data_IF_987308366130
#
_entry.id   IF_987308366130
#
_cell.length_a   1.000
_cell.length_b   1.000
_cell.length_c   1.000
_cell.angle_alpha   90.00
_cell.angle_beta   90.00
_cell.angle_gamma   90.00
#
_symmetry.space_group_name_H-M   'P 1'
#
loop_
_entity.id
_entity.type
_entity.pdbx_description
1 polymer ?
#
# COMPACT_ATOMS: atom_id res chain seq x y z
N UNK A 1 30.17 14.54 61.34
CA UNK A 1 29.13 13.64 62.36
C UNK A 1 28.25 13.04 61.30
N UNK A 2 27.86 11.38 61.70
CA UNK A 2 27.14 10.66 60.91
C UNK A 2 25.50 10.95 61.42
N UNK A 3 24.72 11.12 60.87
CA UNK A 3 23.65 10.75 61.74
C UNK A 3 22.94 10.05 60.05
N UNK A 4 22.78 8.37 60.53
CA UNK A 4 22.30 7.80 60.14
C UNK A 4 20.84 7.43 59.76
N UNK A 5 20.35 6.90 58.34
CA UNK A 5 19.82 5.32 58.26
C UNK A 5 17.80 6.09 58.32
N UNK A 6 17.23 5.87 57.54
CA UNK A 6 16.46 4.75 56.66
C UNK A 6 15.03 5.45 56.01
N UNK A 7 14.78 5.08 54.66
CA UNK A 7 13.48 5.32 54.26
C UNK A 7 13.87 4.51 52.81
N UNK A 8 14.34 3.35 52.52
CA UNK A 8 13.91 2.12 51.67
C UNK A 8 13.24 2.54 50.33
N UNK A 9 13.71 2.74 49.15
CA UNK A 9 13.36 2.08 48.00
C UNK A 9 14.83 1.14 47.17
N UNK A 10 14.24 0.03 47.45
CA UNK A 10 15.39 -1.12 46.52
C UNK A 10 14.90 -1.03 45.01
N UNK A 11 16.16 -1.52 43.90
CA UNK A 11 15.77 -1.72 42.63
C UNK A 11 16.71 -1.81 41.88
N UNK A 12 17.48 -3.12 41.55
CA UNK A 12 18.69 -3.26 40.67
C UNK A 12 18.35 -3.27 39.65
N UNK A 13 19.71 -2.68 39.13
CA UNK A 13 19.70 -2.47 37.48
C UNK A 13 19.58 -3.43 36.69
N UNK A 14 18.47 -4.02 36.29
CA UNK A 14 18.77 -5.47 35.18
C UNK A 14 18.75 -4.95 33.91
N UNK A 15 20.08 -5.48 33.20
CA UNK A 15 19.62 -5.14 31.64
C UNK A 15 19.71 -6.44 31.07
N UNK A 16 17.94 -6.22 30.64
CA UNK A 16 17.85 -7.74 30.09
C UNK A 16 18.04 -7.35 28.71
N UNK A 17 18.87 -8.34 27.90
CA UNK A 17 19.23 -8.33 27.09
C UNK A 17 17.85 -9.23 26.17
N UNK A 18 17.04 -8.67 25.89
CA UNK A 18 15.82 -8.95 24.30
C UNK A 18 16.75 -9.28 23.56
N UNK A 19 16.91 -10.88 23.40
CA UNK A 19 17.60 -11.32 22.13
C UNK A 19 15.84 -11.52 21.09
N UNK A 20 16.40 -10.83 20.46
CA UNK A 20 15.14 -10.30 19.18
C UNK A 20 14.65 -11.80 19.14
N UNK A 21 13.70 -12.12 19.33
CA UNK A 21 12.77 -13.59 19.33
C UNK A 21 12.39 -13.28 17.55
N UNK A 22 12.85 -13.83 16.90
CA UNK A 22 12.63 -14.24 15.38
C UNK A 22 11.10 -14.48 15.37
N UNK A 23 10.06 -14.35 15.98
CA UNK A 23 8.77 -14.66 16.03
C UNK A 23 8.17 -15.01 14.60
N UNK A 24 8.39 -16.05 13.80
CA UNK A 24 7.87 -16.24 12.29
C UNK A 24 6.35 -16.17 13.02
N UNK A 25 5.18 -14.81 13.23
CA UNK A 25 3.95 -14.93 12.98
C UNK A 25 3.76 -14.88 11.43
N UNK A 26 3.65 -15.73 11.07
CA UNK A 26 2.55 -16.08 9.90
C UNK A 26 1.83 -14.87 9.84
N UNK A 27 2.11 -13.61 9.19
CA UNK A 27 1.66 -12.09 9.39
C UNK A 27 -0.08 -12.91 8.89
N UNK A 28 -1.11 -12.76 9.60
CA UNK A 28 -2.94 -12.82 9.27
C UNK A 28 -3.25 -11.73 8.57
N UNK A 29 -3.08 -12.59 7.11
CA UNK A 29 -3.21 -11.28 5.85
C UNK A 29 -4.99 -11.01 6.30
N UNK A 30 -5.01 -9.86 6.05
CA UNK A 30 -6.46 -9.11 6.05
C UNK A 30 -6.92 -9.15 4.57
N UNK A 31 -7.81 -9.97 3.86
CA UNK A 31 -8.28 -9.91 2.78
C UNK A 31 -9.14 -9.29 2.53
N UNK A 32 -9.05 -8.50 1.71
CA UNK A 32 -10.48 -7.81 0.76
C UNK A 32 -11.48 -8.76 0.55
N UNK A 33 -12.54 -7.72 -0.02
CA UNK A 33 -14.04 -8.14 -0.22
C UNK A 33 -13.89 -8.70 -1.80
N UNK A 34 -13.21 -7.67 -2.48
CA UNK A 34 -12.75 -8.18 -3.98
C UNK A 34 -11.23 -8.09 -4.26
N UNK A 35 -10.94 -8.38 -4.98
CA UNK A 35 -9.48 -8.30 -6.01
C UNK A 35 -9.81 -6.91 -6.50
N UNK A 36 -8.53 -5.85 -6.26
CA UNK A 36 -8.59 -4.74 -7.10
C UNK A 36 -7.64 -4.82 -8.01
N UNK A 37 -7.42 -4.24 -8.81
CA UNK A 37 -6.37 -3.61 -10.14
C UNK A 37 -6.35 -2.39 -10.32
N UNK A 38 -4.97 -2.03 -10.06
CA UNK A 38 -4.34 -0.74 -10.36
C UNK A 38 -3.98 -0.81 -11.68
N UNK A 39 -4.15 0.63 -12.39
CA UNK A 39 -4.15 0.66 -13.67
C UNK A 39 -3.48 2.11 -13.67
N UNK A 40 -2.70 2.72 -14.80
CA UNK A 40 -2.18 3.63 -15.00
C UNK A 40 -2.59 3.96 -16.71
N UNK A 41 -3.33 4.92 -16.50
CA UNK A 41 -3.49 5.36 -17.80
C UNK A 41 -2.42 6.28 -18.33
N UNK A 42 -1.08 6.55 -19.39
CA UNK A 42 -0.46 7.54 -19.90
C UNK A 42 -0.86 7.53 -21.18
N UNK A 43 -1.20 8.84 -21.74
CA UNK A 43 -1.53 9.32 -22.86
C UNK A 43 -0.20 9.88 -23.80
N UNK A 44 0.10 8.73 -24.24
CA UNK A 44 1.89 9.00 -24.94
C UNK A 44 1.19 9.50 -26.34
N UNK A 45 0.26 9.75 -26.77
CA UNK A 45 -0.63 10.43 -27.82
C UNK A 45 -1.77 11.79 -27.60
N UNK A 46 -2.04 12.39 -28.94
CA UNK A 46 -3.50 13.15 -28.47
C UNK A 46 -4.28 12.39 -28.66
N UNK A 47 -5.53 12.38 -27.06
CA UNK A 47 -6.79 11.61 -27.76
C UNK A 47 -7.36 11.90 -28.92
N UNK A 48 -7.57 10.96 -29.86
CA UNK A 48 -8.02 11.20 -31.14
C UNK A 48 -9.29 10.21 -31.17
N UNK A 49 -8.79 8.89 -30.40
CA UNK A 49 -10.05 8.04 -30.32
C UNK A 49 -9.88 6.71 -29.33
N UNK A 50 -10.71 6.09 -28.91
CA UNK A 50 -11.06 5.24 -27.96
C UNK A 50 -9.79 4.45 -28.24
N UNK A 51 -9.55 3.74 -28.93
CA UNK A 51 -8.70 2.42 -29.20
C UNK A 51 -6.96 3.34 -29.01
N UNK A 52 -6.69 4.71 -28.65
CA UNK A 52 -5.84 5.48 -28.49
C UNK A 52 -5.88 5.57 -26.96
N UNK A 53 -7.01 5.41 -26.17
CA UNK A 53 -7.07 5.70 -24.70
C UNK A 53 -6.61 4.08 -24.43
N UNK A 54 -7.57 2.92 -25.13
CA UNK A 54 -7.02 1.58 -24.58
C UNK A 54 -5.73 1.34 -24.43
N UNK A 55 -5.09 1.98 -25.49
CA UNK A 55 -3.82 1.81 -26.08
C UNK A 55 -2.56 2.38 -24.77
N UNK A 56 -2.96 2.85 -24.06
CA UNK A 56 -2.49 4.27 -22.98
C UNK A 56 -2.44 3.15 -21.91
N UNK A 57 -3.80 2.62 -21.49
CA UNK A 57 -3.79 1.85 -20.38
C UNK A 57 -2.91 0.57 -19.89
N UNK A 58 -2.16 0.70 -18.79
CA UNK A 58 -1.44 -0.45 -18.54
C UNK A 58 -1.52 -0.86 -16.87
N UNK A 59 -1.67 -2.29 -16.51
CA UNK A 59 -1.84 -2.60 -15.26
C UNK A 59 -0.77 -2.91 -14.76
N UNK A 60 -0.69 -2.33 -13.25
CA UNK A 60 0.40 -2.22 -12.12
C UNK A 60 0.84 -3.16 -12.07
N UNK A 61 -0.63 -3.66 -11.26
CA UNK A 61 -0.79 -4.43 -10.14
C UNK A 61 -2.42 -4.83 -9.47
N UNK A 62 -2.44 -6.13 -9.53
CA UNK A 62 -3.47 -6.95 -8.34
C UNK A 62 -3.38 -7.47 -7.10
N UNK A 63 -4.60 -6.41 -6.33
CA UNK A 63 -3.97 -7.19 -4.67
C UNK A 63 -5.34 -7.72 -4.61
N UNK A 64 -5.46 -8.16 -3.62
CA UNK A 64 -6.30 -9.27 -3.12
C UNK A 64 -6.22 -9.03 -1.28
N UNK A 65 -5.29 -8.13 -0.74
CA UNK A 65 -5.49 -8.37 0.82
C UNK A 65 -4.79 -6.74 1.02
N UNK A 66 -5.36 -6.16 2.39
CA UNK A 66 -4.98 -5.25 2.98
C UNK A 66 -3.80 -4.83 2.79
N UNK A 67 -2.86 -5.64 3.30
CA UNK A 67 -1.49 -5.71 2.76
C UNK A 67 -0.23 -5.24 1.62
N UNK A 68 -1.22 -6.28 0.33
CA UNK A 68 -0.63 -5.99 -0.67
C UNK A 68 -1.23 -4.35 -1.31
N UNK A 69 -2.38 -4.19 -0.65
CA UNK A 69 -2.97 -2.92 -1.27
C UNK A 69 -1.65 -1.62 -1.12
N UNK A 70 -1.76 -1.94 0.64
CA UNK A 70 -0.38 -0.53 1.20
C UNK A 70 0.87 -0.80 0.83
N UNK A 71 1.55 -2.12 -0.03
CA UNK A 71 2.35 -2.26 -0.44
C UNK A 71 2.56 -1.83 -1.71
N UNK A 72 1.55 -1.72 -2.61
CA UNK A 72 1.69 -1.60 -3.69
C UNK A 72 1.55 0.49 -3.79
N UNK A 73 0.66 0.67 -3.00
CA UNK A 73 0.04 2.66 -3.13
C UNK A 73 1.56 2.84 -2.25
N UNK A 74 2.52 2.39 -1.38
CA UNK A 74 3.22 2.83 -0.99
C UNK A 74 4.85 2.91 -2.02
N UNK A 75 4.66 1.89 -3.02
CA UNK A 75 5.37 1.91 -3.86
C UNK A 75 5.22 2.41 -5.00
N UNK A 76 4.32 3.05 -5.50
CA UNK A 76 4.14 3.88 -7.12
C UNK A 76 4.55 5.77 -6.30
N UNK A 77 4.38 5.80 -7.57
CA UNK A 77 5.06 7.80 -7.60
C UNK A 77 3.58 8.38 -6.84
N UNK A 78 3.90 9.51 -6.25
CA UNK A 78 2.98 10.08 -5.60
C UNK A 78 1.85 10.89 -6.39
N UNK A 79 0.44 11.25 -6.55
CA UNK A 79 0.31 11.92 -7.73
C UNK A 79 0.69 13.12 -8.31
N UNK A 80 1.18 14.22 -7.07
CA UNK A 80 2.00 14.81 -7.35
C UNK A 80 3.17 14.75 -7.88
N UNK A 81 3.67 13.52 -8.01
CA UNK A 81 5.25 13.31 -9.27
C UNK A 81 4.88 12.95 -10.42
N UNK A 82 3.19 12.40 -10.86
CA UNK A 82 3.03 11.88 -12.14
C UNK A 82 2.87 13.03 -13.01
N UNK A 83 3.66 12.69 -14.00
CA UNK A 83 4.06 13.17 -15.29
C UNK A 83 2.52 13.73 -15.63
N UNK A 84 2.45 14.96 -16.69
CA UNK A 84 1.38 15.65 -17.41
C UNK A 84 0.83 14.41 -18.00
N UNK A 85 -0.68 14.06 -17.94
CA UNK A 85 -1.68 13.22 -18.81
C UNK A 85 -0.95 11.64 -17.87
N UNK A 86 -0.78 11.33 -16.95
CA UNK A 86 -0.75 10.83 -16.38
C UNK A 86 -1.51 10.41 -15.37
N UNK A 87 -2.77 9.27 -15.32
CA UNK A 87 -3.38 9.29 -14.40
C UNK A 87 -3.30 7.80 -13.61
N UNK A 88 -4.12 7.24 -12.16
CA UNK A 88 -4.19 6.31 -12.26
C UNK A 88 -5.46 5.95 -11.82
N UNK A 89 -6.20 4.80 -12.09
CA UNK A 89 -7.64 4.33 -11.85
C UNK A 89 -7.39 2.99 -10.91
N UNK A 90 -8.19 2.26 -10.09
CA UNK A 90 -8.48 1.24 -9.32
C UNK A 90 -9.77 0.76 -9.65
N UNK A 91 -9.38 -0.67 -10.11
CA UNK A 91 -10.29 -1.11 -10.48
C UNK A 91 -11.14 -2.41 -9.83
N UNK A 92 -12.22 -3.03 -9.85
CA UNK A 92 -12.58 -4.31 -9.39
C UNK A 92 -11.93 -4.96 -10.25
N UNK A 93 -11.65 -6.39 -9.65
CA UNK A 93 -11.10 -7.51 -10.93
C UNK A 93 -10.32 -7.20 -11.53
N UNK A 94 -10.40 -7.54 -12.87
CA UNK A 94 -10.06 -7.30 -14.31
C UNK A 94 -10.42 -5.68 -15.51
N UNK A 95 -11.19 -5.74 -14.60
CA UNK A 95 -12.54 -4.43 -15.36
C UNK A 95 -10.83 -3.31 -15.78
N UNK A 96 -11.69 -2.67 -16.89
CA UNK A 96 -10.40 -1.80 -17.28
C UNK A 96 -11.52 -0.38 -17.39
N UNK A 97 -10.76 0.92 -16.74
CA UNK A 97 -11.41 2.05 -16.44
C UNK A 97 -12.12 2.41 -17.71
N UNK A 98 -12.68 1.76 -18.65
CA UNK A 98 -13.59 2.65 -20.00
C UNK A 98 -14.71 2.81 -19.48
N UNK A 99 -15.21 4.21 -19.70
CA UNK A 99 -16.53 4.62 -18.68
C UNK A 99 -17.54 3.94 -19.77
N UNK A 100 -17.44 3.80 -20.77
CA UNK A 100 -18.56 2.52 -22.09
C UNK A 100 -18.69 1.36 -21.89
N UNK A 101 -18.12 1.25 -20.70
CA UNK A 101 -18.20 -0.69 -20.56
C UNK A 101 -19.21 -0.15 -19.68
N UNK A 102 -20.17 -2.06 -19.98
CA UNK A 102 -21.33 -2.00 -19.45
C UNK A 102 -20.95 -2.38 -17.84
N UNK A 103 -19.50 -3.08 -17.55
CA UNK A 103 -19.44 -3.41 -16.03
C UNK A 103 -19.38 -2.13 -15.46
N UNK A 104 -19.25 -0.75 -15.72
CA UNK A 104 -18.77 0.15 -14.97
C UNK A 104 -19.75 1.57 -15.18
N UNK A 105 -21.12 1.33 -15.61
CA UNK A 105 -22.21 1.81 -15.70
C UNK A 105 -22.39 2.30 -14.06
#
# INVERSE_FOLDING_TARGET
MIDNYNKSNEGEYLVENESSSSTNQEEKKAPLATKWTFWLDSQKNKFSSKQDYEAGLEIISSVETVQEFWSVFNNIPKPNQLANRVSYHLMRQNRKPLWEDRENE
#
